data_IF_904434848743
#
_entry.id   IF_904434848743
#
_cell.length_a   1.000
_cell.length_b   1.000
_cell.length_c   1.000
_cell.angle_alpha   90.00
_cell.angle_beta   90.00
_cell.angle_gamma   90.00
#
_symmetry.space_group_name_H-M   'P 1'
#
loop_
_entity.id
_entity.type
_entity.pdbx_description
1 polymer ?
#
# COMPACT_ATOMS: atom_id res chain seq x y z
N UNK A 1 92.54 17.73 21.73
CA UNK A 1 91.36 17.63 20.58
C UNK A 1 90.41 16.19 20.62
N UNK A 2 89.04 16.12 20.99
CA UNK A 2 88.76 15.46 21.55
C UNK A 2 87.22 15.47 20.44
N UNK A 3 87.86 13.88 19.81
CA UNK A 3 86.19 13.53 18.45
C UNK A 3 85.06 12.58 19.25
N UNK A 4 84.37 13.48 19.32
CA UNK A 4 82.43 12.70 19.40
C UNK A 4 82.23 11.62 18.45
N UNK A 5 82.40 10.41 18.82
CA UNK A 5 81.16 9.09 18.28
C UNK A 5 80.46 9.77 18.49
N UNK A 6 79.56 9.63 17.46
CA UNK A 6 77.75 9.35 17.38
C UNK A 6 77.65 8.14 17.01
N UNK A 7 76.88 7.55 17.89
CA UNK A 7 75.91 6.07 18.16
C UNK A 7 74.69 6.62 17.31
N UNK A 8 74.53 5.96 15.87
CA UNK A 8 72.49 5.59 15.38
C UNK A 8 72.47 4.46 15.83
N UNK A 9 71.27 4.73 16.42
CA UNK A 9 70.16 4.12 16.81
C UNK A 9 69.28 3.68 15.62
N UNK A 10 69.18 2.62 14.83
CA UNK A 10 68.63 2.09 13.74
C UNK A 10 67.08 1.40 14.96
N UNK A 11 66.07 2.16 14.48
CA UNK A 11 64.99 1.56 14.69
C UNK A 11 63.96 0.60 14.20
N UNK A 12 64.11 -1.37 14.27
CA UNK A 12 63.54 -1.62 13.35
C UNK A 12 61.87 -2.02 13.76
N UNK A 13 61.04 -1.38 12.83
CA UNK A 13 59.63 -1.31 12.90
C UNK A 13 59.14 -2.44 12.32
N UNK A 14 58.90 -3.28 13.25
CA UNK A 14 58.01 -4.39 12.83
C UNK A 14 56.19 -4.21 12.72
N UNK A 15 56.28 -4.36 11.36
CA UNK A 15 54.42 -4.10 10.81
C UNK A 15 53.67 -5.52 11.48
N UNK A 16 53.13 -5.22 12.47
CA UNK A 16 51.84 -6.78 12.79
C UNK A 16 50.73 -6.22 11.74
N UNK A 17 50.57 -7.02 10.79
CA UNK A 17 49.55 -6.92 10.05
C UNK A 17 48.37 -7.76 10.36
N UNK A 18 47.55 -6.56 11.31
CA UNK A 18 46.55 -7.78 11.53
C UNK A 18 45.22 -8.18 10.55
N UNK A 19 45.48 -9.47 9.82
CA UNK A 19 44.24 -10.04 9.07
C UNK A 19 43.07 -9.94 10.20
N UNK A 20 41.85 -8.70 9.60
CA UNK A 20 41.05 -8.82 9.73
C UNK A 20 40.15 -10.37 9.33
N UNK A 21 39.76 -11.24 10.58
CA UNK A 21 38.79 -12.30 9.79
C UNK A 21 37.72 -11.54 9.75
N UNK A 22 37.13 -11.45 8.20
CA UNK A 22 35.73 -11.65 7.99
C UNK A 22 34.53 -12.24 8.62
N UNK A 23 33.93 -11.45 9.74
CA UNK A 23 32.86 -12.64 10.35
C UNK A 23 31.84 -12.69 9.26
N UNK A 24 31.59 -14.44 9.32
CA UNK A 24 30.39 -14.20 8.31
C UNK A 24 29.10 -14.28 8.87
N UNK A 25 28.41 -13.77 8.40
CA UNK A 25 27.09 -12.97 8.75
C UNK A 25 26.27 -14.45 9.34
N UNK A 26 25.65 -14.31 10.59
CA UNK A 26 24.56 -15.34 10.85
C UNK A 26 23.92 -15.72 9.75
N UNK A 27 23.67 -16.98 9.75
CA UNK A 27 22.72 -17.55 8.71
C UNK A 27 21.32 -17.45 9.16
N UNK A 28 20.93 -16.40 7.56
CA UNK A 28 19.02 -15.85 8.67
C UNK A 28 17.81 -16.80 9.06
N UNK A 29 17.53 -17.08 10.10
CA UNK A 29 16.71 -17.89 10.99
C UNK A 29 15.48 -18.35 9.56
N UNK A 30 15.20 -19.85 9.74
CA UNK A 30 14.39 -20.18 8.60
C UNK A 30 13.31 -19.20 9.11
N UNK A 31 12.84 -18.05 7.48
CA UNK A 31 11.62 -17.55 7.50
C UNK A 31 10.53 -18.47 7.98
N UNK A 32 9.35 -17.63 9.42
CA UNK A 32 8.56 -19.37 9.44
C UNK A 32 7.56 -19.12 8.43
N UNK A 33 6.50 -20.36 8.65
CA UNK A 33 5.97 -20.40 7.57
C UNK A 33 4.57 -20.32 8.46
N UNK A 34 3.34 -19.49 7.54
CA UNK A 34 2.55 -19.40 8.52
C UNK A 34 1.01 -19.55 7.61
N UNK A 35 -0.24 -20.42 7.85
CA UNK A 35 -1.12 -20.65 7.19
C UNK A 35 -1.89 -19.26 6.47
N UNK A 36 -2.42 -19.22 5.88
CA UNK A 36 -3.85 -17.63 5.57
C UNK A 36 -4.42 -17.17 6.65
N UNK A 37 -4.66 -18.02 7.30
CA UNK A 37 -6.15 -17.94 8.58
C UNK A 37 -5.57 -17.51 9.36
N UNK A 38 -4.10 -17.43 9.21
CA UNK A 38 -3.24 -17.47 10.59
C UNK A 38 -2.80 -16.14 10.68
N UNK A 39 -2.86 -15.28 9.65
CA UNK A 39 -2.35 -14.15 9.35
C UNK A 39 -2.99 -12.72 9.72
N UNK A 40 -2.67 -12.33 11.07
CA UNK A 40 -3.40 -11.05 11.37
C UNK A 40 -3.01 -10.11 10.87
N UNK A 41 -3.77 -9.21 9.71
CA UNK A 41 -2.86 -8.02 8.81
C UNK A 41 -4.64 -7.21 8.41
N UNK A 42 -4.52 -5.77 8.39
CA UNK A 42 -5.30 -5.08 7.71
C UNK A 42 -4.75 -4.72 6.23
N UNK A 43 -5.63 -3.92 5.44
CA UNK A 43 -5.22 -3.63 4.65
C UNK A 43 -4.08 -4.03 3.54
N UNK A 44 -4.56 -5.04 3.42
CA UNK A 44 -3.97 -5.95 2.59
C UNK A 44 -3.66 -6.27 0.96
N UNK A 45 -2.86 -5.92 0.61
CA UNK A 45 -2.29 -5.84 -1.18
C UNK A 45 -1.39 -7.44 -1.53
N UNK A 46 -2.03 -8.09 -2.55
CA UNK A 46 -0.81 -9.04 -3.03
C UNK A 46 -0.65 -8.71 -4.23
N UNK A 47 0.76 -8.93 -4.31
CA UNK A 47 0.78 -8.56 -6.19
C UNK A 47 2.00 -10.40 -6.43
N UNK A 48 1.25 -10.75 -7.55
CA UNK A 48 1.49 -11.89 -8.17
C UNK A 48 2.78 -11.19 -9.08
N UNK A 49 4.58 -11.85 -8.70
CA UNK A 49 5.38 -11.49 -9.42
C UNK A 49 5.69 -12.50 -10.37
N UNK A 50 5.33 -12.24 -11.69
CA UNK A 50 5.44 -12.90 -12.75
C UNK A 50 6.97 -13.75 -12.94
N UNK A 51 8.19 -12.85 -12.95
CA UNK A 51 9.43 -13.46 -12.97
C UNK A 51 9.46 -14.33 -11.85
N UNK A 52 9.14 -13.93 -10.98
CA UNK A 52 10.02 -15.10 -9.48
C UNK A 52 8.80 -16.24 -9.45
N UNK A 53 7.16 -16.11 -9.90
CA UNK A 53 6.05 -17.11 -9.66
C UNK A 53 5.88 -16.84 -8.52
N UNK A 54 5.86 -15.87 -7.10
CA UNK A 54 5.84 -15.48 -6.34
C UNK A 54 4.81 -14.66 -5.37
N UNK A 55 3.61 -15.06 -4.87
CA UNK A 55 3.02 -14.05 -4.35
C UNK A 55 3.66 -13.14 -3.16
N UNK A 56 3.27 -11.57 -3.15
CA UNK A 56 4.11 -10.55 -2.02
C UNK A 56 2.77 -10.08 -1.72
N UNK A 57 2.37 -10.82 -0.21
CA UNK A 57 1.48 -10.25 0.03
C UNK A 57 2.23 -9.31 1.01
N UNK A 58 1.66 -7.60 0.80
CA UNK A 58 2.03 -6.65 1.75
C UNK A 58 1.33 -6.20 2.53
N UNK A 59 1.19 -5.45 3.92
CA UNK A 59 0.66 -4.28 4.88
C UNK A 59 1.49 -4.08 5.76
N UNK A 60 0.64 -3.18 6.99
CA UNK A 60 1.53 -1.97 7.54
C UNK A 60 1.92 -3.26 8.57
N UNK A 61 2.83 -2.60 8.95
CA UNK A 61 3.85 -2.83 10.26
C UNK A 61 4.67 -1.55 10.86
N UNK A 62 3.63 -0.76 11.56
CA UNK A 62 4.15 0.25 12.57
C UNK A 62 4.57 1.68 11.66
N UNK A 63 5.76 1.55 11.69
CA UNK A 63 6.37 2.92 10.96
C UNK A 63 6.91 2.05 10.02
N UNK A 64 6.60 1.10 8.97
CA UNK A 64 7.13 0.01 7.95
C UNK A 64 6.56 -0.12 7.35
N UNK A 65 6.44 -1.27 6.57
CA UNK A 65 6.25 -2.56 5.48
C UNK A 65 6.46 -3.92 5.50
N UNK A 66 5.58 -4.23 5.96
CA UNK A 66 6.01 -5.94 6.52
C UNK A 66 5.29 -7.23 4.87
N UNK A 67 6.05 -7.84 4.79
CA UNK A 67 5.66 -8.76 3.38
C UNK A 67 6.00 -9.94 4.33
N UNK A 68 5.19 -10.70 3.02
CA UNK A 68 4.87 -12.03 3.16
C UNK A 68 5.04 -12.76 1.87
N UNK A 69 5.60 -13.81 1.48
CA UNK A 69 5.30 -14.40 0.08
C UNK A 69 4.90 -16.35 0.35
N UNK A 70 4.36 -16.30 -0.80
CA UNK A 70 3.94 -17.70 -0.81
C UNK A 70 4.12 -18.00 -2.76
N UNK A 71 4.03 -19.46 -2.77
CA UNK A 71 3.75 -19.92 -4.18
C UNK A 71 2.49 -20.47 -4.27
N UNK A 72 0.95 -20.63 -2.97
CA UNK A 72 0.07 -21.13 -3.34
C UNK A 72 -0.68 -20.17 -2.90
N UNK A 73 -0.50 -19.37 -1.82
CA UNK A 73 -1.58 -18.62 -1.59
C UNK A 73 -1.98 -19.11 -0.32
N UNK A 74 -2.04 -20.61 -0.15
CA UNK A 74 -2.34 -20.97 1.69
C UNK A 74 -1.00 -20.86 2.11
N UNK A 75 0.08 -20.85 2.24
CA UNK A 75 1.04 -21.22 3.01
C UNK A 75 1.79 -19.77 3.13
N UNK A 76 2.20 -19.24 4.10
CA UNK A 76 3.49 -17.79 3.67
C UNK A 76 4.60 -18.10 4.38
N UNK A 77 5.71 -17.56 4.33
CA UNK A 77 7.00 -17.27 4.44
C UNK A 77 6.73 -15.84 5.05
N UNK A 78 7.14 -15.57 6.46
CA UNK A 78 6.99 -14.08 6.54
C UNK A 78 6.64 -14.50 8.34
N UNK A 79 6.28 -13.07 8.53
CA UNK A 79 6.86 -11.81 7.90
C UNK A 79 8.42 -11.31 8.13
N UNK A 80 8.32 -10.62 6.65
CA UNK A 80 9.76 -10.01 6.64
C UNK A 80 9.32 -8.24 6.66
N UNK A 81 10.34 -7.05 7.38
CA UNK A 81 10.10 -5.97 6.93
C UNK A 81 10.56 -6.14 6.07
N UNK A 82 10.26 -5.15 4.60
CA UNK A 82 10.85 -4.35 3.74
C UNK A 82 11.11 -3.00 3.70
N UNK A 83 10.86 -2.40 4.55
CA UNK A 83 10.66 -0.87 4.67
C UNK A 83 10.58 -0.66 6.03
N UNK A 84 11.42 0.40 6.71
CA UNK A 84 11.00 0.79 7.85
C UNK A 84 11.34 2.65 7.69
N UNK A 85 10.51 3.42 8.07
CA UNK A 85 10.39 4.96 7.51
C UNK A 85 11.78 5.17 8.74
N UNK A 86 12.91 5.90 8.58
CA UNK A 86 13.96 6.47 9.26
C UNK A 86 13.12 7.75 10.17
N UNK A 87 14.28 8.10 11.66
CA UNK A 87 13.28 9.01 12.18
C UNK A 87 13.16 10.25 11.67
N UNK A 88 13.94 10.69 10.30
CA UNK A 88 13.65 11.98 9.67
C UNK A 88 13.59 11.50 8.28
N UNK A 89 12.36 10.73 7.96
CA UNK A 89 11.80 10.19 6.84
C UNK A 89 11.25 11.51 6.28
N UNK A 90 10.22 12.20 6.80
CA UNK A 90 9.56 13.45 6.45
C UNK A 90 10.53 14.69 7.16
N UNK A 91 12.30 14.55 7.35
CA UNK A 91 12.91 15.78 7.83
C UNK A 91 12.11 16.12 9.63
N UNK A 92 11.47 17.13 9.88
CA UNK A 92 11.06 17.41 11.18
C UNK A 92 9.91 16.92 11.40
N UNK A 93 9.24 16.46 10.17
CA UNK A 93 8.03 15.54 10.90
C UNK A 93 7.72 14.35 10.84
N UNK A 94 7.53 13.64 12.34
CA UNK A 94 8.02 12.42 13.20
C UNK A 94 6.66 11.28 12.21
N UNK A 95 7.35 10.26 11.23
CA UNK A 95 6.01 9.84 11.16
C UNK A 95 5.31 8.92 12.15
N UNK A 96 4.09 8.74 12.62
CA UNK A 96 3.70 8.22 13.72
C UNK A 96 3.27 6.41 13.17
N UNK A 97 2.69 6.19 11.85
CA UNK A 97 2.51 5.20 11.51
C UNK A 97 2.10 5.07 9.81
N UNK A 98 2.31 3.81 9.59
CA UNK A 98 2.07 3.74 7.97
C UNK A 98 1.11 3.02 7.53
N UNK A 99 0.20 3.16 6.73
CA UNK A 99 -1.01 2.88 6.39
C UNK A 99 -1.10 1.83 4.95
N UNK A 100 -2.09 1.33 4.81
CA UNK A 100 -2.23 0.57 3.40
C UNK A 100 -1.82 0.82 2.64
N UNK A 101 -0.43 -0.13 2.52
CA UNK A 101 0.58 -0.03 1.77
C UNK A 101 0.02 -0.83 0.65
N UNK A 102 0.16 -0.38 -0.74
CA UNK A 102 0.26 -1.61 -1.91
C UNK A 102 1.69 -1.38 -2.87
N UNK A 103 1.36 -2.67 -3.23
CA UNK A 103 3.10 -3.14 -3.99
C UNK A 103 2.48 -3.11 -5.66
N UNK A 104 3.08 -2.57 -6.22
CA UNK A 104 2.85 -2.32 -7.83
C UNK A 104 4.59 -2.74 -8.63
N UNK A 105 4.66 -3.77 -9.65
CA UNK A 105 5.03 -3.65 -10.78
C UNK A 105 5.08 -2.88 -11.79
N UNK A 106 6.06 -1.68 -12.04
CA UNK A 106 6.26 -1.24 -13.14
C UNK A 106 7.26 -0.96 -13.70
N UNK A 107 7.20 -1.14 -15.17
CA UNK A 107 8.60 -0.15 -16.03
C UNK A 107 9.91 -1.48 -15.49
N UNK A 108 9.65 -2.48 -14.98
CA UNK A 108 10.64 -3.34 -14.65
C UNK A 108 11.03 -2.78 -12.98
N UNK A 109 10.49 -2.16 -12.18
CA UNK A 109 11.12 -1.94 -10.83
C UNK A 109 9.14 -1.97 -10.06
N UNK A 110 10.12 -1.63 -8.50
CA UNK A 110 8.41 -2.09 -7.68
C UNK A 110 8.56 -1.06 -7.23
N UNK A 111 7.43 -0.64 -6.68
CA UNK A 111 6.89 -0.09 -6.15
C UNK A 111 6.14 0.34 -4.81
N UNK A 112 5.80 0.94 -3.94
CA UNK A 112 5.29 1.17 -2.70
C UNK A 112 4.53 2.07 -2.53
N UNK A 113 3.15 2.30 -2.79
CA UNK A 113 2.11 3.40 -2.61
C UNK A 113 2.34 2.86 -1.07
N UNK A 114 2.24 4.10 -0.25
CA UNK A 114 2.30 4.47 1.13
C UNK A 114 1.39 5.52 1.62
N UNK A 115 0.70 5.16 2.80
CA UNK A 115 -0.14 6.59 3.32
C UNK A 115 0.55 6.62 4.81
N UNK A 116 1.62 7.51 4.78
CA UNK A 116 2.08 8.21 6.02
C UNK A 116 1.50 9.14 6.69
N UNK A 117 1.03 8.52 7.75
CA UNK A 117 0.40 9.74 9.26
C UNK A 117 1.46 9.80 10.31
N UNK A 118 1.30 11.15 10.59
CA UNK A 118 1.92 12.38 11.43
C UNK A 118 1.06 12.64 12.29
N UNK A 119 1.78 13.44 13.44
CA UNK A 119 0.72 13.96 14.58
C UNK A 119 0.83 15.62 14.02
N UNK A 120 1.88 16.27 13.31
CA UNK A 120 2.14 16.98 12.96
C UNK A 120 0.48 18.39 12.28
N UNK A 121 -0.16 18.83 12.76
CA UNK A 121 -1.25 19.66 12.74
C UNK A 121 -1.09 20.58 11.79
N UNK A 122 -1.93 21.15 10.71
CA UNK A 122 -2.57 21.90 9.67
C UNK A 122 -2.48 23.42 10.53
N UNK A 123 -2.92 24.40 10.25
CA UNK A 123 -2.60 25.49 11.24
C UNK A 123 -4.24 25.51 11.31
N UNK A 124 -5.07 25.10 10.40
CA UNK A 124 -6.61 25.23 10.50
C UNK A 124 -7.28 24.07 11.05
N UNK A 125 -7.75 24.02 12.02
CA UNK A 125 -8.47 23.18 12.75
C UNK A 125 -9.94 23.56 13.53
N UNK A 126 -10.28 22.19 13.09
CA UNK A 126 -12.21 22.75 13.25
C UNK A 126 -12.26 22.53 14.11
N UNK A 127 -13.41 23.33 15.57
CA UNK A 127 -13.97 23.05 16.95
C UNK A 127 -14.42 21.90 16.76
N UNK A 128 -14.91 21.35 18.09
CA UNK A 128 -15.05 19.77 18.00
C UNK A 128 -15.11 18.38 16.81
N UNK A 129 -14.30 18.46 16.14
CA UNK A 129 -13.36 17.64 14.80
C UNK A 129 -12.27 17.19 15.69
N UNK A 130 -11.95 16.25 14.24
CA UNK A 130 -10.34 15.33 14.64
C UNK A 130 -9.49 16.57 14.55
N UNK A 131 -8.39 15.99 14.76
CA UNK A 131 -6.72 16.76 14.53
C UNK A 131 -6.92 16.32 12.53
N UNK A 132 -6.71 17.83 11.90
CA UNK A 132 -6.40 17.81 10.58
C UNK A 132 -4.96 17.98 10.74
N UNK A 133 -4.53 16.98 10.19
CA UNK A 133 -2.95 16.61 10.26
C UNK A 133 -2.27 16.19 8.84
N UNK A 134 -0.85 16.75 8.89
CA UNK A 134 0.16 16.47 7.85
C UNK A 134 -0.36 15.05 7.41
N UNK A 135 -1.10 14.62 6.93
CA UNK A 135 -1.38 12.79 6.46
C UNK A 135 -0.99 12.91 4.60
N UNK A 136 -0.26 12.10 4.23
CA UNK A 136 -0.47 12.07 2.86
C UNK A 136 0.64 10.72 2.28
N UNK A 137 -0.11 10.77 0.66
CA UNK A 137 0.21 9.37 0.41
C UNK A 137 1.30 9.76 -0.71
N UNK A 138 2.45 8.62 -0.54
CA UNK A 138 3.96 8.61 -0.83
C UNK A 138 3.80 6.99 -1.79
N UNK A 139 4.76 7.38 -2.50
CA UNK A 139 5.76 6.36 -3.41
C UNK A 139 6.94 6.04 -3.31
N UNK A 140 7.40 4.99 -3.15
CA UNK A 140 8.84 4.73 -2.90
C UNK A 140 9.30 3.37 -4.20
N UNK A 141 10.32 3.41 -4.43
CA UNK A 141 10.67 2.78 -5.37
C UNK A 141 11.86 1.98 -4.80
N UNK A 142 11.50 0.81 -5.85
CA UNK A 142 13.21 -0.38 -5.54
C UNK A 142 13.21 -0.85 -6.83
N UNK A 143 14.08 -1.92 -6.81
CA UNK A 143 14.64 -2.49 -8.07
C UNK A 143 14.09 -4.21 -7.83
N UNK A 144 13.74 -4.64 -6.94
CA UNK A 144 13.50 -6.02 -6.26
C UNK A 144 11.94 -6.04 -5.25
N UNK A 145 11.40 -6.58 -5.03
CA UNK A 145 10.08 -6.55 -4.65
C UNK A 145 10.17 -6.88 -3.11
N UNK A 146 11.66 -7.40 -2.57
CA UNK A 146 12.24 -7.22 -1.02
C UNK A 146 12.72 -5.58 -0.44
N UNK A 147 13.04 -4.85 -1.85
CA UNK A 147 13.97 -3.52 -1.39
C UNK A 147 14.98 -3.47 -2.33
N UNK A 148 16.03 -2.73 -1.42
CA UNK A 148 15.33 -1.83 0.00
C UNK A 148 14.82 -0.70 -1.39
N UNK A 149 13.52 -0.48 -0.53
CA UNK A 149 12.24 0.88 -1.60
C UNK A 149 13.24 2.32 -0.96
N UNK A 150 13.64 3.07 -1.51
CA UNK A 150 13.89 4.35 -1.22
C UNK A 150 12.62 5.17 -2.05
N UNK A 151 12.52 6.60 -1.42
CA UNK A 151 11.69 7.51 -1.39
C UNK A 151 12.16 8.83 -2.65
N UNK A 152 11.26 9.23 -3.53
CA UNK A 152 12.01 10.37 -4.11
C UNK A 152 12.29 11.45 -3.37
N UNK A 153 11.08 11.68 -2.57
CA UNK A 153 11.25 13.08 -1.82
C UNK A 153 11.18 12.95 -0.35
N UNK A 154 11.03 13.79 0.64
CA UNK A 154 11.29 14.09 2.23
C UNK A 154 9.77 14.39 2.41
N UNK A 155 8.81 14.00 1.56
CA UNK A 155 7.06 14.30 1.33
C UNK A 155 5.98 13.69 0.93
N UNK A 156 5.10 13.80 1.25
CA UNK A 156 3.98 12.84 0.13
C UNK A 156 4.44 13.11 -1.25
N UNK A 157 3.96 12.31 -2.36
CA UNK A 157 4.29 12.54 -3.59
C UNK A 157 2.95 13.36 -3.97
N UNK A 158 1.98 12.89 -3.15
CA UNK A 158 0.23 14.31 -3.23
C UNK A 158 0.53 15.62 -2.59
N UNK A 159 -0.05 16.77 -2.47
CA UNK A 159 0.05 17.62 -2.18
C UNK A 159 -0.35 17.84 -0.68
N UNK A 160 1.28 18.42 -0.22
CA UNK A 160 1.24 18.11 1.20
C UNK A 160 0.34 18.79 2.22
N UNK A 161 -0.48 19.66 1.79
CA UNK A 161 -1.70 20.62 2.03
C UNK A 161 -3.28 19.25 1.95
N UNK A 162 -2.88 18.58 1.47
CA UNK A 162 -4.03 17.42 1.18
C UNK A 162 -3.51 16.17 2.44
N UNK A 163 -5.36 16.43 2.92
CA UNK A 163 -4.97 14.80 3.86
C UNK A 163 -5.22 14.10 2.75
N UNK A 164 -4.20 12.79 2.48
CA UNK A 164 -4.44 12.02 1.16
C UNK A 164 -4.59 11.00 1.96
N UNK A 165 -5.10 9.73 1.50
CA UNK A 165 -4.42 8.22 1.91
C UNK A 165 -4.72 7.33 0.61
N UNK A 166 -4.41 5.93 0.98
CA UNK A 166 -4.91 4.68 -0.04
C UNK A 166 -4.71 4.80 -1.45
N UNK A 167 -3.28 5.68 -1.73
CA UNK A 167 -2.93 5.54 -3.41
C UNK A 167 -2.98 4.34 -4.17
N UNK A 168 -3.60 4.36 -5.16
CA UNK A 168 -2.96 2.90 -5.95
C UNK A 168 -2.55 3.49 -7.44
N UNK A 169 -2.16 2.20 -8.19
CA UNK A 169 -1.11 2.60 -9.90
C UNK A 169 -2.81 2.69 -10.26
N UNK A 170 -2.84 3.27 -11.17
CA UNK A 170 -3.50 3.04 -12.67
C UNK A 170 -2.68 3.66 -13.38
N UNK A 171 -2.75 2.52 -14.92
CA UNK A 171 -1.89 3.16 -16.11
C UNK A 171 -3.04 3.03 -17.34
N UNK A 172 -3.31 4.18 -17.69
CA UNK A 172 -3.95 4.55 -18.60
C UNK A 172 -3.62 4.59 -20.01
N UNK A 173 -3.37 4.69 -21.19
CA UNK A 173 -2.54 4.30 -22.53
C UNK A 173 -1.68 4.48 -22.25
N UNK A 174 -0.76 4.01 -21.39
CA UNK A 174 0.72 4.28 -21.01
C UNK A 174 0.71 5.66 -20.07
N UNK A 175 0.20 5.90 -19.52
CA UNK A 175 0.29 7.34 -18.90
C UNK A 175 0.33 6.98 -17.44
N UNK A 176 0.85 7.42 -16.56
CA UNK A 176 0.68 6.55 -15.14
C UNK A 176 -0.27 7.35 -14.59
N UNK A 177 -1.23 7.14 -13.49
CA UNK A 177 -1.95 7.98 -12.73
C UNK A 177 -2.07 7.48 -11.02
N UNK A 178 -1.75 8.50 -9.93
CA UNK A 178 -2.37 8.12 -8.90
C UNK A 178 -3.60 8.01 -8.36
N UNK A 179 -4.53 6.96 -8.55
CA UNK A 179 -6.15 7.19 -7.47
C UNK A 179 -5.76 6.85 -6.14
N UNK A 180 -6.54 7.92 -5.29
CA UNK A 180 -6.58 8.47 -3.88
C UNK A 180 -7.44 8.60 -3.49
N UNK A 181 -7.56 8.65 -1.64
CA UNK A 181 -8.70 9.45 -1.32
C UNK A 181 -8.44 10.43 -0.61
N UNK A 182 -8.61 11.56 -0.82
CA UNK A 182 -9.01 13.09 0.11
C UNK A 182 -9.49 12.37 1.15
N UNK A 183 -9.31 13.09 2.42
CA UNK A 183 -9.81 12.29 3.78
C UNK A 183 -11.10 13.14 4.23
N UNK A 184 -12.06 12.32 4.68
CA UNK A 184 -13.61 13.01 5.22
C UNK A 184 -12.97 13.52 6.23
N UNK A 185 -12.17 13.92 7.16
CA UNK A 185 -11.23 14.59 8.55
C UNK A 185 -10.90 16.05 7.60
N UNK A 186 -10.37 16.27 6.67
CA UNK A 186 -10.30 17.55 5.46
C UNK A 186 -11.71 17.98 5.64
N UNK A 187 -12.55 16.96 4.72
CA UNK A 187 -13.17 17.86 3.84
C UNK A 187 -14.63 17.28 3.93
N UNK A 188 -15.24 16.26 5.03
CA UNK A 188 -16.34 15.76 5.77
C UNK A 188 -16.92 14.84 4.47
N UNK A 189 -17.36 15.11 3.20
CA UNK A 189 -17.44 14.22 2.50
C UNK A 189 -16.74 14.05 1.49
N UNK A 190 -15.85 12.80 2.32
CA UNK A 190 -14.41 12.15 1.24
C UNK A 190 -14.84 11.88 -0.24
N UNK A 191 -13.99 12.17 -1.00
CA UNK A 191 -13.82 11.90 -2.27
C UNK A 191 -12.64 10.62 -2.61
N UNK A 192 -12.95 10.28 -4.39
CA UNK A 192 -11.94 9.33 -4.85
C UNK A 192 -11.68 10.58 -5.76
N UNK A 193 -9.94 10.81 -5.60
CA UNK A 193 -9.59 11.15 -6.99
C UNK A 193 -8.42 10.73 -7.51
N UNK A 194 -8.03 11.41 -8.46
CA UNK A 194 -6.39 11.08 -9.34
C UNK A 194 -5.77 12.13 -9.75
N UNK A 195 -4.61 11.79 -10.07
CA UNK A 195 -3.34 12.70 -10.41
C UNK A 195 -3.16 12.04 -11.38
N UNK A 196 -2.16 12.62 -12.53
CA UNK A 196 -0.84 12.20 -13.49
C UNK A 196 0.18 11.94 -12.63
N UNK A 197 0.85 10.85 -12.89
CA UNK A 197 2.31 11.11 -12.23
C UNK A 197 3.26 11.48 -13.45
N UNK A 198 4.61 11.75 -13.30
CA UNK A 198 5.60 11.56 -13.98
C UNK A 198 5.79 10.06 -14.45
N UNK A 199 6.43 9.65 -15.70
CA UNK A 199 6.69 8.37 -16.48
C UNK A 199 7.19 7.53 -15.16
N UNK A 200 8.12 7.91 -14.03
CA UNK A 200 9.07 7.05 -12.86
C UNK A 200 8.61 6.84 -12.06
N UNK A 201 7.51 7.37 -11.74
CA UNK A 201 5.72 7.70 -10.71
C UNK A 201 6.83 8.95 -9.94
N UNK A 202 7.96 9.61 -9.72
CA UNK A 202 8.56 10.27 -8.82
C UNK A 202 7.93 11.15 -8.54
N UNK A 203 7.11 12.03 -8.89
CA UNK A 203 6.30 13.10 -8.63
C UNK A 203 4.71 13.46 -9.41
N UNK A 204 3.76 14.13 -8.64
CA UNK A 204 2.38 14.60 -9.75
C UNK A 204 3.11 15.27 -11.17
N UNK A 205 1.81 15.06 -12.42
CA UNK A 205 2.42 16.19 -13.12
C UNK A 205 0.77 16.81 -13.49
N UNK A 206 0.69 17.84 -12.77
CA UNK A 206 -0.84 18.05 -12.53
C UNK A 206 -1.51 18.23 -10.73
N UNK A 207 -2.65 18.89 -11.65
CA UNK A 207 -3.59 19.02 -10.16
C UNK A 207 -4.39 17.88 -10.21
N UNK A 208 -4.70 17.44 -9.07
CA UNK A 208 -5.80 16.32 -8.67
C UNK A 208 -7.27 16.74 -9.27
N UNK A 209 -7.62 15.73 -9.70
CA UNK A 209 -9.20 15.98 -10.90
C UNK A 209 -9.89 14.80 -9.54
N UNK A 210 -10.96 15.47 -9.28
CA UNK A 210 -12.31 14.31 -8.33
C UNK A 210 -12.97 13.44 -9.52
N UNK A 211 -13.24 12.51 -8.94
CA UNK A 211 -13.98 11.76 -9.71
C UNK A 211 -15.19 11.55 -8.83
N UNK A 212 -15.27 10.80 -7.88
CA UNK A 212 -16.97 11.20 -7.07
C UNK A 212 -16.87 11.64 -5.53
N UNK A 213 -17.65 11.79 -4.90
CA UNK A 213 -17.85 11.86 -3.79
C UNK A 213 -18.64 10.70 -2.59
N UNK A 214 -17.93 10.53 -1.13
CA UNK A 214 -18.67 9.57 -0.99
C UNK A 214 -19.77 9.41 -0.80
N UNK A 215 -20.49 10.32 -0.62
CA UNK A 215 -22.28 10.57 -0.66
C UNK A 215 -22.81 10.10 -1.53
N UNK A 216 -22.69 10.17 -3.13
CA UNK A 216 -22.50 9.42 -4.39
C UNK A 216 -23.33 8.07 -4.26
N UNK A 217 -22.89 7.24 -3.30
CA UNK A 217 -23.30 5.69 -3.06
C UNK A 217 -24.04 5.43 -2.18
N UNK A 218 -25.24 4.69 -2.79
CA UNK A 218 -26.57 4.80 -2.07
C UNK A 218 -26.74 3.79 -0.76
N UNK A 219 -25.71 3.07 -1.20
CA UNK A 219 -25.10 2.12 0.19
C UNK A 219 -24.55 2.23 1.22
N UNK A 220 -23.66 3.60 1.03
CA UNK A 220 -23.08 4.47 1.82
C UNK A 220 -23.73 4.78 3.44
N UNK A 221 -23.19 4.43 4.39
CA UNK A 221 -23.82 5.23 5.33
C UNK A 221 -23.13 6.53 6.10
N UNK A 222 -23.85 7.38 6.43
CA UNK A 222 -23.27 8.42 6.48
C UNK A 222 -23.03 8.57 8.50
N UNK A 223 -21.62 8.44 9.07
CA UNK A 223 -21.38 8.82 9.88
C UNK A 223 -22.06 9.25 10.73
N UNK A 224 -22.74 8.71 11.78
CA UNK A 224 -23.73 9.60 13.00
C UNK A 224 -22.86 10.26 13.76
N UNK A 225 -21.63 9.87 14.26
CA UNK A 225 -20.58 10.62 14.97
C UNK A 225 -20.03 11.52 14.66
N UNK A 226 -19.59 11.58 13.27
CA UNK A 226 -18.99 12.78 12.83
C UNK A 226 -19.52 13.11 12.20
N UNK A 227 -20.88 12.62 11.39
CA UNK A 227 -21.81 13.62 10.27
C UNK A 227 -20.54 13.57 8.68
N UNK A 228 -19.84 12.87 8.41
CA UNK A 228 -18.97 12.21 7.25
C UNK A 228 -19.46 11.19 6.69
N UNK A 229 -18.72 10.88 5.04
CA UNK A 229 -18.66 9.78 4.40
C UNK A 229 -17.52 9.79 4.03
N UNK A 230 -17.12 8.24 4.76
CA UNK A 230 -15.81 7.95 4.38
C UNK A 230 -15.55 7.10 3.21
N UNK A 231 -14.10 7.45 2.61
CA UNK A 231 -13.76 6.97 1.36
C UNK A 231 -12.49 6.56 1.73
N UNK A 232 -12.18 5.29 1.40
CA UNK A 232 -11.27 3.82 1.54
C UNK A 232 -11.26 3.27 0.34
N UNK A 233 -9.58 2.98 0.31
CA UNK A 233 -8.57 1.92 -0.51
C UNK A 233 -9.34 1.61 -2.41
N UNK A 234 -9.60 2.85 -2.84
CA UNK A 234 -9.75 2.51 -4.37
C UNK A 234 -8.74 1.49 -5.28
N UNK A 235 -9.72 0.83 -5.73
CA UNK A 235 -8.33 -0.17 -6.75
C UNK A 235 -9.28 -0.61 -8.24
N UNK A 236 -8.73 -0.18 -9.13
CA UNK A 236 -8.96 -0.20 -10.45
C UNK A 236 -8.96 -1.37 -11.14
N UNK A 237 -9.85 -2.33 -11.78
CA UNK A 237 -9.93 -2.94 -13.17
C UNK A 237 -10.74 -2.51 -14.40
N UNK A 238 -9.92 -3.03 -15.10
CA UNK A 238 -10.75 -3.30 -16.70
C UNK A 238 -11.37 -4.06 -17.06
N UNK A 239 -11.95 -4.40 -16.98
CA UNK A 239 -13.42 -5.12 -17.63
C UNK A 239 -13.14 -6.34 -18.79
N UNK A 240 -13.50 -7.15 -18.91
CA UNK A 240 -13.48 -8.25 -20.30
C UNK A 240 -14.53 -7.13 -21.30
N UNK A 241 -15.16 -6.38 -20.78
CA UNK A 241 -16.35 -5.56 -21.64
C UNK A 241 -15.83 -4.29 -21.92
N UNK A 242 -14.63 -3.76 -21.51
CA UNK A 242 -13.70 -2.88 -22.01
C UNK A 242 -14.50 -1.65 -20.98
N UNK A 243 -15.10 -1.79 -20.02
CA UNK A 243 -15.95 -0.44 -18.80
C UNK A 243 -14.93 -0.81 -17.78
N UNK A 244 -14.43 0.83 -17.28
CA UNK A 244 -13.55 0.57 -16.03
C UNK A 244 -14.39 0.55 -14.64
N UNK A 245 -13.63 -0.58 -13.83
CA UNK A 245 -14.27 -0.59 -12.67
C UNK A 245 -13.55 -0.40 -11.52
N UNK A 246 -13.98 0.32 -10.57
CA UNK A 246 -13.30 0.72 -9.22
C UNK A 246 -14.11 -0.01 -8.10
N UNK A 247 -13.26 -0.79 -7.13
CA UNK A 247 -13.70 -1.49 -6.28
C UNK A 247 -13.34 -0.14 -5.32
N UNK A 248 -13.90 -0.04 -3.98
CA UNK A 248 -13.59 0.84 -3.30
C UNK A 248 -14.29 0.57 -1.57
N UNK A 249 -14.17 0.73 -0.40
CA UNK A 249 -14.61 0.71 1.17
C UNK A 249 -15.09 1.53 1.37
N UNK A 250 -15.98 1.70 2.61
CA UNK A 250 -16.58 2.95 3.34
C UNK A 250 -17.68 1.91 4.37
N UNK A 251 -18.11 2.86 5.43
CA UNK A 251 -19.21 1.90 6.20
C UNK A 251 -20.78 2.19 5.59
N UNK A 252 -21.25 0.85 5.65
CA UNK A 252 -22.68 0.70 5.26
C UNK A 252 -23.57 0.45 6.67
N UNK A 253 -24.77 -0.02 6.50
CA UNK A 253 -25.46 -0.53 7.40
C UNK A 253 -25.22 -1.76 8.30
N UNK A 254 -24.26 -2.25 7.90
CA UNK A 254 -23.94 -3.70 7.73
C UNK A 254 -22.49 -3.65 8.47
N UNK A 255 -21.81 -2.72 8.77
CA UNK A 255 -20.61 -2.19 8.99
C UNK A 255 -19.43 -2.21 7.65
N UNK A 256 -18.32 -2.51 8.04
CA UNK A 256 -17.22 -2.10 6.46
C UNK A 256 -17.57 -2.82 5.21
N UNK A 257 -17.50 -2.30 4.43
CA UNK A 257 -18.14 -2.81 3.36
C UNK A 257 -17.75 -2.52 1.81
N UNK A 258 -17.17 -3.22 0.77
CA UNK A 258 -16.65 -3.31 -0.15
C UNK A 258 -17.46 -2.92 -1.56
N UNK A 259 -17.81 -2.01 -1.93
CA UNK A 259 -18.53 -1.15 -2.98
C UNK A 259 -17.98 -1.29 -4.74
N UNK A 260 -18.72 -0.86 -5.64
CA UNK A 260 -17.96 -0.77 -6.72
C UNK A 260 -18.62 0.49 -7.59
N UNK A 261 -17.83 1.24 -8.17
CA UNK A 261 -18.07 2.24 -9.24
C UNK A 261 -17.41 1.63 -10.87
N UNK A 262 -18.48 2.32 -11.46
CA UNK A 262 -18.35 2.23 -12.94
C UNK A 262 -17.96 2.68 -13.54
N UNK A 263 -16.94 3.58 -14.69
CA UNK A 263 -17.12 4.14 -15.85
C UNK A 263 -17.28 3.21 -16.89
N UNK A 264 -19.04 3.45 -17.07
CA UNK A 264 -19.04 2.75 -18.38
C UNK A 264 -18.14 3.28 -19.86
N UNK A 265 -17.48 4.35 -19.98
CA UNK A 265 -16.39 4.61 -20.73
C UNK A 265 -15.37 4.03 -20.86
N UNK A 266 -15.17 3.62 -19.65
CA UNK A 266 -13.45 2.16 -19.77
C UNK A 266 -12.56 3.47 -19.70
N UNK A 267 -13.25 4.86 -19.58
CA UNK A 267 -11.63 5.85 -18.64
C UNK A 267 -11.63 6.26 -17.50
N UNK A 268 -10.60 7.04 -17.08
CA UNK A 268 -10.26 7.17 -15.69
C UNK A 268 -10.88 8.29 -15.18
N UNK A 269 -10.85 9.53 -16.13
CA UNK A 269 -12.12 10.35 -15.98
C UNK A 269 -13.56 10.28 -16.05
N UNK A 270 -13.92 8.94 -16.27
CA UNK A 270 -15.05 8.66 -16.01
C UNK A 270 -16.16 9.53 -17.24
N UNK A 271 -17.21 9.48 -17.60
CA UNK A 271 -18.02 9.48 -16.11
C UNK A 271 -18.43 8.33 -14.95
N UNK A 272 -18.64 8.49 -13.59
CA UNK A 272 -18.15 7.24 -12.72
C UNK A 272 -20.06 7.45 -11.97
N UNK A 273 -20.42 6.16 -12.21
CA UNK A 273 -21.65 5.90 -11.42
C UNK A 273 -21.43 4.57 -10.50
N UNK A 274 -22.00 4.90 -9.13
CA UNK A 274 -21.67 3.99 -8.39
C UNK A 274 -23.07 2.66 -8.57
N UNK A 275 -22.69 1.43 -8.07
CA UNK A 275 -23.33 0.60 -8.30
C UNK A 275 -24.28 0.34 -6.93
N UNK A 276 -25.54 0.04 -7.40
CA UNK A 276 -26.65 -0.28 -5.49
C UNK A 276 -26.29 -0.80 -4.66
N UNK A 277 -26.07 -1.89 -5.25
CA UNK A 277 -25.55 -3.05 -4.18
C UNK A 277 -24.17 -3.52 -4.45
N UNK A 278 -23.83 -3.66 -2.66
CA UNK A 278 -21.98 -3.82 -2.46
C UNK A 278 -21.63 -5.11 -3.55
N UNK A 279 -20.58 -5.57 -3.59
CA UNK A 279 -20.24 -6.94 -3.71
C UNK A 279 -19.35 -7.96 -2.29
N UNK A 280 -19.49 -6.89 -1.06
CA UNK A 280 -18.68 -7.55 -0.08
C UNK A 280 -19.31 -6.59 1.44
N UNK A 281 -20.03 -7.13 2.04
CA UNK A 281 -20.96 -6.16 2.95
C UNK A 281 -20.68 -7.44 4.80
N UNK A 282 -20.09 -7.99 4.77
CA UNK A 282 -19.43 -8.79 5.71
C UNK A 282 -18.40 -8.05 6.61
N UNK A 283 -18.37 -7.07 7.08
CA UNK A 283 -17.95 -6.15 7.50
C UNK A 283 -16.14 -6.59 7.33
N UNK A 284 -16.11 -6.16 6.03
CA UNK A 284 -14.59 -5.73 5.44
C UNK A 284 -14.23 -5.06 3.84
N UNK A 285 -12.99 -4.87 3.92
CA UNK A 285 -13.06 -4.01 3.01
C UNK A 285 -11.59 -3.53 2.77
N UNK A 286 -11.32 -2.46 1.83
CA UNK A 286 -9.87 -2.22 1.70
C UNK A 286 -9.38 -3.25 0.61
N UNK A 287 -10.07 -3.55 -0.41
CA UNK A 287 -10.16 -4.39 -1.40
C UNK A 287 -9.02 -4.18 -2.65
N UNK A 288 -8.70 -5.23 -3.11
CA UNK A 288 -7.73 -5.07 -4.07
C UNK A 288 -7.92 -6.55 -4.85
N UNK A 289 -7.61 -6.39 -6.53
CA UNK A 289 -7.59 -7.16 -6.94
C UNK A 289 -6.08 -7.85 -7.90
N UNK A 290 -5.98 -9.51 -8.23
CA UNK A 290 -5.41 -9.72 -8.98
C UNK A 290 -5.34 -10.89 -9.61
N UNK A 291 -4.70 -11.01 -10.78
CA UNK A 291 -4.74 -12.74 -11.16
C UNK A 291 -3.69 -13.60 -10.79
N UNK A 292 -4.17 -14.65 -10.81
CA UNK A 292 -3.17 -15.56 -10.19
C UNK A 292 -2.50 -16.15 -11.05
N UNK A 293 -1.32 -17.10 -11.22
CA UNK A 293 -0.27 -17.57 -12.17
C UNK A 293 -1.15 -18.17 -12.87
N UNK A 294 -2.45 -19.30 -12.56
CA UNK A 294 -3.46 -19.90 -13.65
C UNK A 294 -4.37 -19.30 -14.11
N UNK A 295 -4.37 -18.11 -14.26
CA UNK A 295 -5.28 -16.72 -14.70
C UNK A 295 -6.75 -17.14 -14.00
N UNK A 296 -6.87 -16.85 -13.21
CA UNK A 296 -7.61 -16.63 -11.69
C UNK A 296 -8.07 -15.41 -11.73
N UNK A 297 -8.95 -14.76 -11.80
CA UNK A 297 -9.32 -13.14 -10.79
C UNK A 297 -9.57 -13.52 -9.34
N UNK A 298 -8.51 -12.78 -8.57
CA UNK A 298 -9.25 -13.12 -7.39
C UNK A 298 -9.49 -11.63 -6.70
N UNK A 299 -9.91 -11.42 -5.28
CA UNK A 299 -10.26 -10.34 -4.53
C UNK A 299 -9.60 -10.97 -3.23
N UNK A 300 -8.84 -10.01 -2.47
CA UNK A 300 -8.25 -9.87 -1.11
C UNK A 300 -8.66 -8.62 -0.69
N UNK A 301 -9.06 -8.84 0.21
CA UNK A 301 -9.93 -7.80 1.44
C UNK A 301 -9.62 -7.81 3.11
N UNK A 302 -9.50 -7.50 4.41
CA UNK A 302 -9.74 -7.90 5.57
C UNK A 302 -11.07 -7.96 5.62
N UNK A 303 -11.27 -9.04 6.37
CA UNK A 303 -12.52 -9.18 7.62
C UNK A 303 -12.18 -10.16 8.47
N UNK A 304 -12.58 -9.49 10.05
CA UNK A 304 -13.86 -8.09 10.23
C UNK A 304 -12.99 -6.86 10.53
N UNK A 305 -13.85 -5.72 10.34
CA UNK A 305 -13.12 -4.76 10.31
C UNK A 305 -13.16 -4.05 11.82
N UNK A 306 -11.18 -4.70 12.00
CA UNK A 306 -11.13 -4.14 13.74
C UNK A 306 -9.62 -5.09 14.12
N UNK A 307 -9.21 -5.33 15.50
CA UNK A 307 -8.07 -6.23 16.03
C UNK A 307 -7.96 -7.04 15.54
N UNK A 308 -9.13 -7.81 15.28
CA UNK A 308 -8.96 -9.19 14.58
C UNK A 308 -9.14 -9.36 12.90
N UNK A 309 -8.73 -8.39 12.04
CA UNK A 309 -8.65 -8.61 11.18
C UNK A 309 -7.62 -9.61 10.52
N UNK A 310 -8.08 -10.05 9.49
CA UNK A 310 -7.35 -11.16 8.54
C UNK A 310 -7.67 -11.17 6.97
N UNK A 311 -6.74 -11.18 6.76
CA UNK A 311 -6.55 -11.55 4.71
C UNK A 311 -7.73 -12.53 4.11
N UNK A 312 -8.88 -12.26 3.37
CA UNK A 312 -9.69 -12.95 3.28
C UNK A 312 -9.31 -12.88 1.34
N UNK A 313 -9.48 -13.92 0.81
CA UNK A 313 -9.36 -14.34 -0.11
C UNK A 313 -10.69 -14.81 -1.17
N UNK A 314 -10.85 -14.44 -2.36
CA UNK A 314 -12.24 -14.79 -3.12
C UNK A 314 -11.80 -14.65 -4.34
N UNK A 315 -12.42 -15.74 -5.15
CA UNK A 315 -12.45 -16.04 -6.58
C UNK A 315 -13.72 -14.96 -7.20
N UNK A 316 -13.01 -14.19 -8.31
CA UNK A 316 -14.05 -13.42 -8.71
C UNK A 316 -14.28 -13.79 -10.37
N UNK A 317 -15.68 -13.52 -10.82
CA UNK A 317 -16.18 -13.81 -12.20
C UNK A 317 -16.66 -12.22 -12.52
N UNK A 318 -15.72 -11.79 -13.85
CA UNK A 318 -15.76 -10.54 -14.29
C UNK A 318 -17.08 -11.11 -14.98
N UNK A 319 -18.66 -10.00 -14.83
CA UNK A 319 -19.63 -10.45 -15.91
C UNK A 319 -19.53 -9.74 -16.84
N UNK A 320 -18.73 -8.40 -17.41
CA UNK A 320 -18.69 -7.63 -18.39
C UNK A 320 -18.90 -6.36 -17.45
N UNK A 321 -20.52 -6.33 -17.04
CA UNK A 321 -21.29 -5.60 -16.37
C UNK A 321 -20.98 -5.14 -15.26
N UNK A 322 -20.11 -6.18 -14.22
CA UNK A 322 -20.16 -6.02 -12.77
C UNK A 322 -19.03 -6.67 -12.42
N UNK A 323 -18.21 -6.92 -11.27
CA UNK A 323 -17.59 -8.15 -10.82
C UNK A 323 -18.62 -8.63 -9.65
N UNK A 324 -18.70 -10.04 -9.30
CA UNK A 324 -19.00 -11.23 -8.35
C UNK A 324 -17.99 -12.23 -8.08
N UNK A 325 -18.34 -12.07 -6.59
CA UNK A 325 -17.54 -13.14 -5.89
C UNK A 325 -18.41 -14.18 -6.04
N UNK A 326 -17.77 -15.78 -6.55
CA UNK A 326 -18.06 -16.71 -6.49
C UNK A 326 -18.01 -17.59 -5.90
N UNK A 327 -16.91 -17.40 -4.89
CA UNK A 327 -16.17 -18.33 -3.47
C UNK A 327 -15.07 -17.69 -2.99
N UNK A 328 -15.02 -17.97 -1.34
CA UNK A 328 -14.19 -17.85 -0.74
C UNK A 328 -13.57 -19.07 -1.02
N UNK A 329 -12.03 -18.10 -1.68
CA UNK A 329 -10.42 -19.19 -1.03
C UNK A 329 -10.14 -19.77 0.05
N UNK A 330 -10.29 -21.21 0.37
CA UNK A 330 -10.17 -22.20 1.40
C UNK A 330 -8.98 -22.67 1.18
N UNK A 331 -8.06 -23.14 2.19
CA UNK A 331 -6.96 -23.70 2.37
C UNK A 331 -7.34 -25.03 2.17
N UNK A 332 -7.26 -25.96 1.66
CA UNK A 332 -7.21 -27.15 1.72
C UNK A 332 -6.96 -27.56 3.20
N UNK A 333 -7.85 -28.14 3.89
CA UNK A 333 -7.94 -29.15 5.36
C UNK A 333 -7.26 -29.56 5.12
N UNK A 334 -6.08 -29.75 6.06
CA UNK A 334 -4.78 -30.79 6.32
C UNK A 334 -5.55 -32.34 6.03
N UNK A 335 -5.20 -32.66 5.79
CA UNK A 335 -5.80 -34.08 5.77
C UNK A 335 -5.39 -34.80 6.85
#
# INVERSE_FOLDING_TARGET
MAAKMRAGLTLMMVCLSATAMAQTPPAAEPAKVIRLPDIRMRDVCILPDQASKTYYMVGPGGRGVRAYTSKDLVNWEGPRMIFQAPDDFWGEIPIVSIWAPEMHAYKGKYYLFLTFDTRNKFPEQWRNWLPRVTRGSQVLVADAPTGPFKAFANHSTLPVDMMTLDGTLWVEDGVPYMVFCHEWVQIKDGTVEYVRLKDDLSATDGEPIRLFHGSDAVWLKKSEQYGCYVTDGPYLYKSKSGKLFMIWASHSQTGYTTGIAISDSGKLAGPWRQQAEPIYTKDGGHAMLFTTFDGRLMMVLHSPNGPAARPRIFEMEDTGETLRITKEFTAPSQP
#
